data_IF_701780183535
#
_entry.id   IF_701780183535
#
_cell.length_a   1.000
_cell.length_b   1.000
_cell.length_c   1.000
_cell.angle_alpha   90.00
_cell.angle_beta   90.00
_cell.angle_gamma   90.00
#
_symmetry.space_group_name_H-M   'P 1'
#
loop_
_entity.id
_entity.type
_entity.pdbx_description
1 polymer ?
#
# COMPACT_ATOMS: atom_id res chain seq x y z
N UNK A 1 33.29 -29.83 -20.38
CA UNK A 1 32.36 -29.87 -19.93
C UNK A 1 32.08 -30.65 -18.76
N UNK A 2 32.38 -29.76 -17.27
CA UNK A 2 32.24 -30.13 -16.90
C UNK A 2 30.67 -30.83 -16.08
N UNK A 3 29.81 -31.78 -15.71
CA UNK A 3 28.67 -32.16 -15.48
C UNK A 3 28.50 -31.70 -14.05
N UNK A 4 27.14 -31.18 -13.66
CA UNK A 4 26.64 -31.13 -12.37
C UNK A 4 25.65 -29.74 -12.12
N UNK A 5 24.61 -29.35 -13.08
CA UNK A 5 23.42 -28.57 -13.25
C UNK A 5 22.21 -29.07 -13.70
N UNK A 6 21.76 -30.14 -13.05
CA UNK A 6 20.14 -30.14 -13.83
C UNK A 6 20.02 -28.70 -14.58
N UNK A 7 20.00 -28.77 -15.95
CA UNK A 7 19.71 -27.95 -16.62
C UNK A 7 18.58 -26.79 -16.55
N UNK A 8 18.44 -26.42 -15.90
CA UNK A 8 16.82 -25.29 -15.20
C UNK A 8 16.61 -25.01 -16.62
N UNK A 9 15.62 -25.01 -16.71
CA UNK A 9 14.49 -24.71 -18.24
C UNK A 9 15.07 -22.67 -18.18
N UNK A 10 15.42 -22.80 -19.73
CA UNK A 10 16.28 -21.32 -20.05
C UNK A 10 14.90 -20.59 -19.59
N UNK A 11 13.83 -19.92 -19.36
CA UNK A 11 12.77 -19.18 -18.75
C UNK A 11 13.17 -18.89 -17.54
N UNK A 12 14.10 -19.76 -16.85
CA UNK A 12 14.28 -19.82 -15.40
C UNK A 12 15.67 -18.74 -15.10
N UNK A 13 16.66 -18.69 -16.40
CA UNK A 13 17.64 -17.82 -16.36
C UNK A 13 17.25 -16.44 -15.80
N UNK A 14 18.35 -16.04 -15.13
CA UNK A 14 18.14 -14.75 -14.37
C UNK A 14 19.03 -13.91 -15.31
N UNK A 15 20.09 -13.96 -15.86
CA UNK A 15 20.40 -12.98 -16.63
C UNK A 15 19.75 -12.78 -18.09
N UNK A 16 18.68 -13.68 -18.61
CA UNK A 16 18.21 -13.12 -19.65
C UNK A 16 16.49 -12.84 -19.13
N UNK A 17 16.32 -13.14 -17.92
CA UNK A 17 15.15 -12.62 -17.13
C UNK A 17 15.41 -11.02 -17.18
N UNK A 18 16.62 -10.50 -16.66
CA UNK A 18 16.71 -8.84 -16.43
C UNK A 18 17.28 -8.42 -17.57
N UNK A 19 17.66 -9.14 -18.85
CA UNK A 19 17.98 -8.30 -19.79
C UNK A 19 17.13 -7.44 -20.39
N UNK A 20 17.28 -6.67 -21.28
CA UNK A 20 16.52 -6.48 -22.66
C UNK A 20 15.28 -7.28 -23.29
N UNK A 21 15.91 -8.29 -23.91
CA UNK A 21 15.13 -9.32 -24.70
C UNK A 21 13.96 -9.57 -23.91
N UNK A 22 14.33 -9.97 -22.45
CA UNK A 22 12.98 -10.54 -21.56
C UNK A 22 12.22 -9.47 -21.42
N UNK A 23 12.20 -7.30 -21.49
CA UNK A 23 11.42 -6.99 -21.23
C UNK A 23 10.09 -7.30 -21.34
N UNK A 24 9.60 -7.91 -22.66
CA UNK A 24 8.15 -8.40 -23.00
C UNK A 24 7.32 -9.36 -21.81
N UNK A 25 8.73 -10.38 -21.53
CA UNK A 25 7.97 -11.19 -20.99
C UNK A 25 7.98 -10.57 -19.39
N UNK A 26 8.84 -9.83 -18.82
CA UNK A 26 8.43 -9.21 -17.37
C UNK A 26 7.32 -7.90 -17.71
N UNK A 27 6.86 -7.80 -18.59
CA UNK A 27 5.44 -6.32 -18.39
C UNK A 27 4.60 -7.66 -18.18
N UNK A 28 4.45 -8.64 -19.45
CA UNK A 28 3.61 -9.32 -18.95
C UNK A 28 3.24 -10.24 -17.50
N UNK A 29 4.43 -10.90 -17.23
CA UNK A 29 4.24 -10.89 -16.14
C UNK A 29 3.92 -10.01 -14.64
N UNK A 30 4.25 -9.12 -14.62
CA UNK A 30 3.97 -7.64 -14.03
C UNK A 30 2.28 -7.71 -14.16
N UNK A 31 1.77 -7.79 -15.41
CA UNK A 31 0.10 -7.54 -15.57
C UNK A 31 -0.42 -8.69 -15.15
N UNK A 32 0.03 -10.14 -15.26
CA UNK A 32 -0.55 -11.45 -15.35
C UNK A 32 -0.45 -11.39 -13.91
N UNK A 33 0.47 -11.50 -12.78
CA UNK A 33 0.72 -12.21 -11.59
C UNK A 33 -0.58 -11.14 -10.62
N UNK A 34 -0.23 -9.96 -10.65
CA UNK A 34 -1.54 -9.05 -9.99
C UNK A 34 -2.60 -9.51 -10.41
N UNK A 35 -3.34 -9.93 -11.41
CA UNK A 35 -4.61 -10.20 -12.23
C UNK A 35 -4.97 -11.60 -11.32
N UNK A 36 -3.93 -12.45 -11.33
CA UNK A 36 -4.17 -13.55 -10.87
C UNK A 36 -4.53 -13.50 -9.39
N UNK A 37 -3.72 -12.46 -8.32
CA UNK A 37 -4.06 -12.49 -7.17
C UNK A 37 -5.29 -11.74 -7.23
N UNK A 38 -5.81 -11.12 -7.75
CA UNK A 38 -7.13 -10.46 -7.61
C UNK A 38 -8.25 -11.74 -7.77
N UNK A 39 -8.10 -12.84 -9.07
CA UNK A 39 -8.66 -13.71 -8.61
C UNK A 39 -8.86 -14.53 -7.21
N UNK A 40 -7.76 -15.29 -7.35
CA UNK A 40 -7.45 -16.20 -6.31
C UNK A 40 -8.44 -15.44 -5.27
N UNK A 41 -8.27 -14.42 -5.07
CA UNK A 41 -9.01 -13.85 -3.96
C UNK A 41 -10.12 -13.43 -3.70
N UNK A 42 -10.82 -13.82 -4.67
CA UNK A 42 -12.21 -13.18 -5.15
C UNK A 42 -12.10 -11.52 -5.20
N UNK A 43 -11.40 -11.37 -5.21
CA UNK A 43 -11.91 -9.43 -5.82
C UNK A 43 -12.62 -9.16 -6.73
N UNK A 44 -13.28 -7.85 -6.89
CA UNK A 44 -14.46 -8.05 -8.05
C UNK A 44 -14.12 -6.21 -8.30
N UNK A 45 -14.46 -5.65 -7.00
CA UNK A 45 -14.62 -3.76 -7.20
C UNK A 45 -13.78 -3.99 -5.96
N UNK A 46 -12.85 -2.45 -6.16
CA UNK A 46 -12.00 -2.10 -5.68
C UNK A 46 -12.41 -0.51 -5.41
N UNK A 47 -12.67 -0.12 -3.93
CA UNK A 47 -11.89 1.80 -4.02
C UNK A 47 -10.59 2.10 -3.54
N UNK A 48 -10.46 2.82 -4.54
CA UNK A 48 -8.90 3.48 -4.26
C UNK A 48 -8.65 4.79 -3.74
N UNK A 49 -7.75 4.60 -2.53
CA UNK A 49 -7.69 5.76 -1.82
C UNK A 49 -6.34 6.11 -2.88
N UNK A 50 -5.96 7.59 -2.46
CA UNK A 50 -4.51 8.53 -3.23
C UNK A 50 -4.56 9.58 -1.92
N UNK A 51 -3.35 9.98 -1.66
CA UNK A 51 -3.24 10.80 -0.75
C UNK A 51 -1.33 10.73 -0.43
N UNK A 52 -1.38 11.76 0.48
CA UNK A 52 0.15 11.90 0.87
C UNK A 52 0.85 10.65 1.49
N UNK A 53 1.82 10.40 0.99
CA UNK A 53 3.18 9.78 1.46
C UNK A 53 3.83 10.05 2.74
N UNK A 54 3.77 11.51 2.86
CA UNK A 54 4.08 12.28 3.85
C UNK A 54 3.95 12.86 4.63
N UNK A 55 2.22 12.27 4.91
CA UNK A 55 1.55 12.42 6.35
C UNK A 55 2.19 11.21 7.02
N UNK A 56 1.63 11.88 8.61
CA UNK A 56 2.06 11.34 9.62
C UNK A 56 0.97 10.97 10.43
N UNK A 57 0.56 9.85 11.11
CA UNK A 57 -0.47 9.70 11.99
C UNK A 57 -0.99 10.77 13.60
N UNK A 58 -1.84 11.40 13.57
CA UNK A 58 -2.36 12.54 14.44
C UNK A 58 -0.92 11.83 15.98
N UNK A 59 -0.66 10.91 16.16
CA UNK A 59 -0.25 10.04 17.47
C UNK A 59 1.11 9.97 17.11
N UNK A 60 1.92 10.02 15.90
CA UNK A 60 3.47 10.23 15.44
C UNK A 60 3.88 11.26 15.85
N UNK A 61 3.04 12.36 14.75
CA UNK A 61 3.36 13.37 14.97
C UNK A 61 3.08 14.23 16.40
N UNK A 62 2.56 13.91 17.21
CA UNK A 62 2.87 14.22 18.44
C UNK A 62 3.60 14.00 19.29
N UNK A 63 4.29 12.80 19.36
CA UNK A 63 5.32 12.08 19.38
C UNK A 63 6.77 12.84 19.09
N UNK A 64 6.46 13.54 18.09
CA UNK A 64 7.61 14.21 17.29
C UNK A 64 7.82 15.88 17.53
N UNK A 65 6.65 16.20 18.14
CA UNK A 65 6.38 17.70 18.58
C UNK A 65 7.10 17.78 20.16
N UNK A 66 6.41 16.46 20.92
CA UNK A 66 6.58 16.60 22.11
C UNK A 66 8.43 15.89 22.18
N UNK A 67 9.17 15.52 21.41
CA UNK A 67 10.53 15.24 21.86
C UNK A 67 11.31 16.16 21.27
N UNK A 68 10.50 17.44 20.55
CA UNK A 68 11.46 17.97 19.86
C UNK A 68 11.92 19.41 20.87
N UNK A 69 13.46 19.23 20.54
CA UNK A 69 14.07 20.23 21.69
C UNK A 69 14.06 21.45 21.94
N UNK A 70 14.16 21.74 22.86
CA UNK A 70 13.73 23.51 23.69
C UNK A 70 14.02 25.04 22.36
N UNK A 71 15.72 24.51 22.08
CA UNK A 71 15.62 25.71 21.59
C UNK A 71 15.55 24.81 19.68
N UNK A 72 14.56 24.50 19.39
CA UNK A 72 14.18 24.24 18.15
C UNK A 72 14.18 25.31 16.90
N UNK A 73 14.65 25.36 15.40
CA UNK A 73 14.63 26.38 14.88
C UNK A 73 13.09 26.38 14.65
N UNK A 74 12.53 27.72 14.71
CA UNK A 74 11.06 28.09 14.38
C UNK A 74 10.49 27.63 13.20
N UNK A 75 11.31 27.77 11.87
CA UNK A 75 10.94 26.95 10.97
C UNK A 75 10.54 25.26 11.33
N UNK A 76 11.29 24.98 11.75
CA UNK A 76 11.21 23.35 12.27
C UNK A 76 10.08 22.78 12.96
N UNK A 77 10.03 23.97 14.39
CA UNK A 77 8.80 24.15 14.92
C UNK A 77 7.57 24.44 14.54
N UNK A 78 7.74 24.94 13.23
CA UNK A 78 5.90 25.49 12.64
C UNK A 78 6.05 24.23 11.54
N UNK A 79 7.01 23.89 11.34
CA UNK A 79 6.66 22.29 10.06
C UNK A 79 6.01 21.39 11.28
N UNK A 80 6.62 21.01 12.20
CA UNK A 80 5.88 19.60 13.27
C UNK A 80 4.86 20.13 13.49
N UNK A 81 4.09 21.39 14.17
CA UNK A 81 3.08 21.86 14.41
C UNK A 81 1.84 21.80 12.94
N UNK A 82 2.67 21.82 11.89
CA UNK A 82 2.05 21.55 10.57
C UNK A 82 1.55 20.09 10.23
N UNK A 83 2.80 19.48 10.78
CA UNK A 83 2.28 17.99 10.44
C UNK A 83 1.50 17.30 11.54
N UNK A 84 1.18 18.26 12.60
CA UNK A 84 0.15 17.70 13.62
C UNK A 84 -1.44 17.89 13.05
N UNK A 85 -1.39 19.36 12.72
CA UNK A 85 -2.84 19.95 12.27
C UNK A 85 -3.26 19.15 11.44
N UNK A 86 -2.22 18.93 10.10
CA UNK A 86 -2.55 17.99 9.12
C UNK A 86 -2.69 16.69 9.57
N UNK A 87 -2.36 15.51 10.45
CA UNK A 87 -2.53 14.45 11.31
C UNK A 87 -3.87 13.73 11.37
N UNK A 88 -4.81 15.21 11.51
CA UNK A 88 -6.02 14.73 10.94
C UNK A 88 -6.23 14.21 9.86
N UNK A 89 -5.89 13.95 9.27
CA UNK A 89 -6.59 13.94 7.22
C UNK A 89 -5.79 12.18 7.39
N UNK A 90 -4.80 11.69 7.69
CA UNK A 90 -4.92 10.61 8.08
C UNK A 90 -5.79 9.88 9.12
N UNK A 91 -6.14 10.22 10.36
CA UNK A 91 -7.04 9.77 10.80
C UNK A 91 -8.61 9.86 9.92
N UNK A 92 -8.80 11.08 9.54
CA UNK A 92 -10.31 10.68 7.99
C UNK A 92 -9.86 9.85 7.31
N UNK A 93 -8.91 9.42 6.64
CA UNK A 93 -8.94 8.52 5.84
C UNK A 93 -8.63 7.18 6.56
N UNK A 94 -8.45 6.68 7.66
CA UNK A 94 -8.47 5.58 8.08
C UNK A 94 -9.73 5.53 8.50
N UNK A 95 -10.37 6.32 9.29
CA UNK A 95 -12.04 6.10 9.65
C UNK A 95 -12.74 5.71 8.76
N UNK A 96 -12.87 6.68 7.45
CA UNK A 96 -13.25 6.18 6.20
C UNK A 96 -13.23 5.15 5.58
N UNK A 97 -11.71 4.68 5.50
CA UNK A 97 -11.57 3.31 5.44
C UNK A 97 -12.07 2.29 6.02
N UNK A 98 -12.21 2.68 7.35
CA UNK A 98 -13.24 1.05 8.50
C UNK A 98 -14.73 1.27 8.04
N UNK A 99 -15.51 2.46 7.76
CA UNK A 99 -16.51 2.79 7.48
C UNK A 99 -17.01 1.83 6.14
N UNK A 100 -16.05 2.36 5.34
CA UNK A 100 -16.14 1.85 3.81
C UNK A 100 -16.39 -0.06 3.57
N UNK A 101 -15.28 -0.34 4.70
CA UNK A 101 -14.77 -1.75 4.92
C UNK A 101 -16.00 -2.13 5.46
N UNK A 102 -16.92 -1.96 6.77
CA UNK A 102 -17.83 -2.19 7.49
C UNK A 102 -18.98 -2.19 6.91
N UNK A 103 -19.24 -1.36 5.79
CA UNK A 103 -20.58 -0.93 5.41
C UNK A 103 -20.57 -1.99 4.16
N UNK A 104 -18.42 -2.37 2.97
CA UNK A 104 -18.87 -3.14 1.94
C UNK A 104 -19.05 -4.92 2.65
N UNK A 105 -18.74 -5.24 3.84
CA UNK A 105 -18.96 -6.21 4.46
C UNK A 105 -20.58 -6.70 4.89
N UNK A 106 -21.33 -5.67 4.84
CA UNK A 106 -23.25 -6.44 4.76
C UNK A 106 -23.10 -6.67 3.38
N UNK A 107 -22.78 -6.09 2.02
CA UNK A 107 -23.54 -6.39 0.67
C UNK A 107 -23.80 -8.17 0.58
N UNK A 108 -24.82 -8.12 0.11
CA UNK A 108 -25.17 -9.59 -0.30
C UNK A 108 -24.43 -10.13 -1.60
N UNK A 109 -23.32 -10.24 -1.39
CA UNK A 109 -22.58 -11.04 -2.79
C UNK A 109 -21.31 -12.41 -2.01
N UNK A 110 -21.37 -13.68 -2.89
CA UNK A 110 -20.33 -14.29 -2.48
C UNK A 110 -18.69 -13.91 -2.96
N UNK A 111 -18.99 -12.72 -3.75
CA UNK A 111 -17.30 -12.24 -4.31
C UNK A 111 -16.81 -10.93 -3.07
N UNK A 112 -16.04 -10.70 -3.13
CA UNK A 112 -15.15 -9.90 -2.25
C UNK A 112 -15.63 -8.31 -2.71
N UNK A 113 -16.68 -7.11 -2.56
CA UNK A 113 -16.97 -6.23 -3.58
C UNK A 113 -16.58 -4.76 -2.45
N UNK A 114 -15.69 -4.07 -2.98
CA UNK A 114 -15.09 -2.57 -2.78
C UNK A 114 -13.95 -2.94 -1.74
N UNK A 115 -13.15 -3.90 -2.42
CA UNK A 115 -11.89 -3.96 -1.50
C UNK A 115 -10.85 -2.38 -1.31
N UNK A 116 -10.45 -2.03 0.06
CA UNK A 116 -9.96 -0.64 0.03
C UNK A 116 -8.51 -1.13 -0.76
N UNK A 117 -7.98 -0.12 -1.57
CA UNK A 117 -6.65 -0.51 -2.40
C UNK A 117 -5.88 0.89 -1.90
N UNK A 118 -4.87 1.19 -2.43
CA UNK A 118 -4.27 1.76 -2.41
C UNK A 118 -2.87 1.66 -3.19
N UNK A 119 -2.17 2.44 -2.78
CA UNK A 119 -0.59 2.04 -3.27
C UNK A 119 0.27 1.83 -2.27
N UNK A 120 -0.25 1.64 -1.37
CA UNK A 120 0.59 0.55 0.09
C UNK A 120 1.81 1.69 0.23
N UNK A 121 2.00 3.02 0.38
CA UNK A 121 3.05 3.45 1.09
C UNK A 121 2.63 4.47 2.13
N UNK A 122 3.66 5.27 2.69
CA UNK A 122 2.73 5.60 4.32
C UNK A 122 2.17 6.64 4.00
N UNK A 123 1.98 7.30 5.10
CA UNK A 123 0.62 8.83 4.84
C UNK A 123 -0.83 8.47 4.88
N UNK A 124 -1.43 8.76 3.88
CA UNK A 124 -2.68 8.84 3.42
C UNK A 124 -2.94 6.99 3.17
N UNK A 125 -2.11 6.37 2.40
CA UNK A 125 -2.17 4.78 1.83
C UNK A 125 -2.38 3.89 3.16
N UNK A 126 -1.21 4.48 4.26
CA UNK A 126 -1.22 3.18 5.12
C UNK A 126 -2.87 3.62 5.84
N UNK A 127 -2.77 4.65 6.02
CA UNK A 127 -4.38 5.21 6.85
C UNK A 127 -5.88 4.57 6.15
N UNK A 128 -5.49 4.14 4.87
CA UNK A 128 -6.62 3.42 4.61
C UNK A 128 -6.66 1.95 4.92
N UNK A 129 -5.55 1.85 4.69
CA UNK A 129 -5.18 -0.07 4.52
C UNK A 129 -5.23 -0.36 6.21
N UNK A 130 -4.84 0.54 6.65
CA UNK A 130 -4.91 0.24 8.35
C UNK A 130 -6.49 0.31 8.57
N UNK A 131 -7.07 1.60 8.53
CA UNK A 131 -8.35 1.78 8.51
C UNK A 131 -9.36 0.58 8.11
N UNK A 132 -9.16 -0.45 6.57
CA UNK A 132 -9.58 -1.77 6.41
C UNK A 132 -9.45 -3.00 7.19
N UNK A 133 -8.14 -2.87 7.53
CA UNK A 133 -7.55 -4.04 8.73
C UNK A 133 -8.33 -4.24 9.45
N UNK A 134 -8.53 -3.03 10.16
CA UNK A 134 -9.53 -2.68 11.52
C UNK A 134 -10.69 -2.91 11.77
N UNK A 135 -11.48 -3.45 10.49
CA UNK A 135 -12.44 -3.82 10.27
C UNK A 135 -12.44 -4.72 10.01
N UNK A 136 -10.97 -5.79 10.02
CA UNK A 136 -10.79 -7.18 9.41
C UNK A 136 -11.52 -7.09 8.22
N UNK A 137 -11.24 -6.51 7.30
CA UNK A 137 -11.51 -6.85 5.89
C UNK A 137 -10.17 -6.65 5.27
N UNK A 138 -10.35 -7.45 3.80
CA UNK A 138 -8.85 -7.37 3.19
C UNK A 138 -8.77 -5.90 2.78
N UNK A 139 -7.09 -5.49 1.96
CA UNK A 139 -6.70 -4.53 2.23
C UNK A 139 -5.76 -4.63 1.28
N UNK A 140 -5.61 -3.87 -0.01
CA UNK A 140 -4.92 -4.27 -1.54
C UNK A 140 -4.00 -3.20 -1.05
N UNK A 141 -2.30 -3.53 -1.46
CA UNK A 141 -1.52 -2.61 -1.84
C UNK A 141 -0.93 -2.44 -2.99
N UNK A 142 -0.91 -1.83 -4.38
CA UNK A 142 -0.82 -1.92 -5.12
C UNK A 142 0.94 -1.03 -5.27
N UNK A 143 1.58 -1.92 -4.88
CA UNK A 143 3.50 -0.90 -4.83
C UNK A 143 4.00 -0.75 -5.98
N UNK A 144 4.87 0.23 -6.07
CA UNK A 144 5.87 0.30 -7.38
C UNK A 144 7.45 0.27 -6.62
N UNK A 145 7.72 -0.33 -7.40
CA UNK A 145 9.50 -0.27 -7.17
C UNK A 145 10.25 0.36 -7.39
#
# INVERSE_FOLDING_TARGET
MTQKQKDKPFYLNPDFLTSSDARSIRIAAEYLGPKRQFYRNHIEDTIVFFGSARLKSSKAAKVDLKNAPKNINPLKKKQLEQNLAMGRFYEDARTLAKSLTVWSKKLKNSKHRYIITSGGGPGIMEAANRGASEAKGLAIGLNIS
#
